data_IF_858354951370
#
_entry.id   IF_858354951370
#
_cell.length_a   1.000
_cell.length_b   1.000
_cell.length_c   1.000
_cell.angle_alpha   90.00
_cell.angle_beta   90.00
_cell.angle_gamma   90.00
#
_symmetry.space_group_name_H-M   'P 1'
#
loop_
_entity.id
_entity.type
_entity.pdbx_description
1 polymer ?
#
# COMPACT_ATOMS: atom_id res chain seq x y z
N UNK A 1 11.50 19.89 0.74
CA UNK A 1 12.32 19.48 1.23
C UNK A 1 12.84 17.96 0.01
N UNK A 2 13.96 17.89 0.50
CA UNK A 2 14.04 16.22 -0.19
C UNK A 2 13.68 15.42 0.93
N UNK A 3 13.34 14.20 0.17
CA UNK A 3 12.33 13.21 1.04
C UNK A 3 13.54 12.59 1.81
N UNK A 4 13.02 11.98 2.57
CA UNK A 4 14.10 11.17 4.00
C UNK A 4 13.35 9.68 4.48
N UNK A 5 14.23 8.62 4.42
CA UNK A 5 13.50 7.62 4.81
C UNK A 5 14.33 6.99 6.47
N UNK A 6 13.16 6.35 6.57
CA UNK A 6 13.45 5.71 8.01
C UNK A 6 13.38 4.05 7.69
N UNK A 7 14.25 3.35 8.43
CA UNK A 7 13.98 1.62 8.35
C UNK A 7 13.58 1.40 9.67
N UNK A 8 12.57 0.69 9.77
CA UNK A 8 11.85 -0.23 11.68
C UNK A 8 12.09 -1.55 11.16
N UNK A 9 12.40 -2.47 12.07
CA UNK A 9 11.84 -3.81 12.12
C UNK A 9 10.57 -3.96 12.68
N UNK A 10 9.63 -5.15 12.23
CA UNK A 10 8.36 -5.30 12.35
C UNK A 10 7.55 -4.66 11.78
N UNK A 11 6.49 -4.73 11.63
CA UNK A 11 4.67 -4.43 11.04
C UNK A 11 4.66 -2.53 11.62
N UNK A 12 4.94 -1.50 11.26
CA UNK A 12 4.92 0.01 11.70
C UNK A 12 3.68 0.77 10.99
N UNK A 13 3.07 0.50 10.55
CA UNK A 13 2.32 1.67 9.67
C UNK A 13 2.02 2.58 10.09
N UNK A 14 2.50 3.67 9.60
CA UNK A 14 2.31 5.29 9.88
C UNK A 14 1.70 6.06 10.59
N UNK A 15 0.06 5.00 9.95
CA UNK A 15 -1.41 5.43 10.50
C UNK A 15 -1.56 4.67 11.07
N UNK A 16 -1.34 3.93 12.71
CA UNK A 16 -1.46 2.88 13.46
C UNK A 16 -0.92 3.36 14.54
N UNK A 17 -1.70 3.45 15.80
CA UNK A 17 -1.35 3.27 16.91
C UNK A 17 -0.95 2.18 17.25
N UNK A 18 -1.32 0.48 16.78
CA UNK A 18 -0.82 -0.59 16.79
C UNK A 18 0.48 -1.08 16.35
N UNK A 19 1.48 -1.38 16.74
CA UNK A 19 2.49 -1.69 16.31
C UNK A 19 3.13 -3.67 16.48
N UNK A 20 3.60 -4.01 15.26
CA UNK A 20 4.10 -5.17 15.73
C UNK A 20 5.74 -5.16 15.69
N UNK A 21 6.07 -5.41 16.80
CA UNK A 21 7.78 -5.90 17.04
C UNK A 21 8.29 -7.25 16.39
N UNK A 22 7.80 -7.68 15.58
CA UNK A 22 8.46 -9.14 15.01
C UNK A 22 9.83 -8.68 14.16
N UNK A 23 10.65 -9.58 14.53
CA UNK A 23 11.39 -9.24 13.54
C UNK A 23 11.70 -10.18 11.89
N UNK A 24 10.59 -10.53 11.72
CA UNK A 24 10.26 -11.51 10.49
C UNK A 24 9.83 -10.84 9.63
N UNK A 25 9.32 -9.31 9.99
CA UNK A 25 8.96 -8.31 9.05
C UNK A 25 9.81 -7.09 9.15
N UNK A 26 9.67 -6.20 8.29
CA UNK A 26 10.47 -4.85 8.22
C UNK A 26 9.89 -3.80 7.66
N UNK A 27 9.61 -2.89 7.95
CA UNK A 27 8.61 -1.91 7.48
C UNK A 27 9.75 -0.23 7.00
N UNK A 28 9.66 0.06 5.63
CA UNK A 28 10.53 1.04 4.72
C UNK A 28 9.74 1.73 5.18
N UNK A 29 10.22 3.41 5.34
CA UNK A 29 9.31 4.54 5.36
C UNK A 29 9.75 5.74 4.70
N UNK A 30 9.36 6.37 3.24
CA UNK A 30 9.82 7.50 3.07
C UNK A 30 8.73 8.28 3.14
N UNK A 31 9.25 10.18 3.92
CA UNK A 31 8.58 10.60 4.35
C UNK A 31 8.70 12.56 3.67
N UNK A 32 7.96 13.08 3.47
CA UNK A 32 8.64 14.15 2.90
C UNK A 32 6.82 15.31 3.44
N UNK A 33 7.32 17.02 3.19
CA UNK A 33 6.63 17.43 3.76
C UNK A 33 5.04 17.34 2.60
N UNK A 34 5.18 17.06 1.11
CA UNK A 34 3.85 16.80 0.66
C UNK A 34 4.03 15.63 -0.13
N UNK A 35 3.00 15.22 -0.31
CA UNK A 35 2.97 14.08 -1.07
C UNK A 35 2.82 13.73 -2.33
N UNK A 36 3.22 15.06 -3.41
CA UNK A 36 3.25 14.39 -4.54
C UNK A 36 5.09 14.38 -4.60
N UNK A 37 5.43 14.99 -3.66
CA UNK A 37 7.58 14.21 -3.36
C UNK A 37 7.54 12.95 -2.99
N UNK A 38 6.58 12.87 -2.06
CA UNK A 38 7.06 11.43 -1.29
C UNK A 38 6.19 10.14 -2.90
N UNK A 39 5.38 10.72 -3.49
CA UNK A 39 4.93 9.69 -4.27
C UNK A 39 5.83 9.80 -5.68
N UNK A 40 7.07 10.95 -6.08
CA UNK A 40 7.59 10.63 -7.10
C UNK A 40 9.04 10.13 -6.10
N UNK A 41 9.08 10.12 -5.16
CA UNK A 41 10.20 9.35 -4.36
C UNK A 41 9.79 7.78 -4.55
N UNK A 42 8.36 7.32 -4.32
CA UNK A 42 8.26 6.01 -4.07
C UNK A 42 8.36 5.75 -5.85
N UNK A 43 7.59 6.51 -6.57
CA UNK A 43 7.81 5.91 -8.21
C UNK A 43 9.32 5.61 -8.43
N UNK A 44 10.55 6.78 -8.24
CA UNK A 44 11.77 6.52 -8.33
C UNK A 44 11.99 5.01 -7.80
N UNK A 45 11.93 4.69 -6.51
CA UNK A 45 12.37 3.43 -5.72
C UNK A 45 11.44 2.48 -6.54
N UNK A 46 10.07 2.67 -6.84
CA UNK A 46 9.88 0.88 -7.18
C UNK A 46 9.86 1.04 -8.41
N UNK A 47 10.17 2.07 -9.29
CA UNK A 47 11.08 1.46 -11.04
C UNK A 47 11.81 0.90 -10.96
N UNK A 48 13.03 0.95 -9.93
CA UNK A 48 14.28 0.17 -9.69
C UNK A 48 13.65 -1.14 -9.13
N UNK A 49 12.85 -1.27 -8.67
CA UNK A 49 11.99 -2.96 -7.84
C UNK A 49 11.57 -3.80 -9.06
N UNK A 50 11.33 -3.34 -10.24
CA UNK A 50 10.13 -3.54 -11.23
C UNK A 50 10.69 -5.13 -11.83
N UNK A 51 12.24 -5.05 -11.98
CA UNK A 51 12.88 -6.43 -12.55
C UNK A 51 12.29 -7.76 -11.01
N UNK A 52 12.55 -7.37 -9.79
CA UNK A 52 12.27 -8.13 -8.50
C UNK A 52 10.69 -8.71 -8.66
N UNK A 53 9.94 -7.48 -8.36
CA UNK A 53 8.53 -7.18 -8.19
C UNK A 53 7.74 -6.71 -9.54
N UNK A 54 7.44 -7.20 -10.55
CA UNK A 54 6.61 -6.96 -11.85
C UNK A 54 5.59 -6.57 -11.78
N UNK A 55 4.71 -7.09 -11.03
CA UNK A 55 3.31 -7.48 -10.73
C UNK A 55 2.49 -6.09 -9.60
N UNK A 56 1.80 -5.29 -10.07
CA UNK A 56 1.50 -4.59 -9.10
C UNK A 56 0.02 -4.71 -8.81
N UNK A 57 -0.66 -4.68 -8.08
CA UNK A 57 -2.43 -4.74 -7.31
C UNK A 57 -2.39 -3.48 -6.73
N UNK A 58 -3.48 -2.70 -6.82
CA UNK A 58 -4.77 -1.92 -6.22
C UNK A 58 -5.84 -3.08 -5.44
N UNK A 59 -5.81 -2.94 -4.44
CA UNK A 59 -7.03 -3.15 -3.45
C UNK A 59 -7.88 -2.36 -3.03
N UNK A 60 -8.91 -2.43 -2.93
CA UNK A 60 -9.79 -1.46 -1.65
C UNK A 60 -11.07 -2.59 -1.13
N UNK A 61 -11.50 -2.59 -0.27
CA UNK A 61 -13.55 -2.64 0.03
C UNK A 61 -14.00 -1.29 -0.47
N UNK A 62 -15.35 -1.55 -0.94
CA UNK A 62 -16.41 -0.68 -1.39
C UNK A 62 -17.51 -0.99 -0.76
N UNK A 63 -18.27 0.00 0.15
CA UNK A 63 -19.44 -0.24 0.88
C UNK A 63 -19.54 -0.41 2.12
N UNK A 64 -19.05 0.45 2.70
CA UNK A 64 -19.11 0.07 4.43
C UNK A 64 -20.36 0.64 4.75
N UNK A 65 -20.88 -0.38 4.94
CA UNK A 65 -22.09 -0.33 5.30
C UNK A 65 -23.80 -1.19 4.38
N UNK A 66 -24.85 -1.31 4.98
CA UNK A 66 -26.01 -2.23 4.43
C UNK A 66 -26.44 -1.21 3.40
N UNK A 67 -26.36 -1.38 2.14
CA UNK A 67 -27.32 -0.62 1.06
C UNK A 67 -28.26 -0.23 1.20
N UNK A 68 -28.76 1.12 1.45
CA UNK A 68 -30.29 1.84 1.65
C UNK A 68 -30.83 1.01 0.76
N UNK A 69 -30.69 0.57 -0.39
CA UNK A 69 -31.89 0.13 -1.50
C UNK A 69 -30.99 -0.87 -2.45
N UNK A 70 -31.66 -1.78 -3.14
CA UNK A 70 -30.79 -2.46 -4.41
C UNK A 70 -30.74 -1.54 -5.34
N UNK A 71 -31.47 -0.64 -5.69
CA UNK A 71 -31.26 0.45 -6.47
C UNK A 71 -29.80 1.32 -6.87
N UNK A 72 -29.48 1.64 -4.89
CA UNK A 72 -28.00 1.75 -4.29
C UNK A 72 -26.82 1.28 -4.83
N UNK A 73 -27.27 -0.29 -4.50
CA UNK A 73 -26.44 -1.23 -4.81
C UNK A 73 -26.50 -1.47 -6.24
N UNK A 74 -27.38 -1.70 -7.08
CA UNK A 74 -27.46 -1.22 -8.32
C UNK A 74 -26.52 -0.02 -9.31
N UNK A 75 -26.68 0.95 -9.20
CA UNK A 75 -26.28 2.00 -9.20
C UNK A 75 -24.33 2.06 -8.81
N UNK A 76 -24.04 1.20 -7.57
CA UNK A 76 -22.73 1.15 -7.23
C UNK A 76 -22.23 -0.20 -8.61
N UNK A 77 -22.99 -0.48 -8.48
CA UNK A 77 -22.00 -1.90 -9.08
C UNK A 77 -21.87 -1.40 -11.10
N UNK A 78 -23.18 -0.58 -11.48
CA UNK A 78 -23.06 0.33 -12.68
C UNK A 78 -21.61 0.70 -13.18
N UNK A 79 -21.42 1.70 -11.54
CA UNK A 79 -20.04 2.93 -11.69
C UNK A 79 -19.12 1.91 -11.47
N UNK A 80 -19.00 1.00 -10.96
CA UNK A 80 -17.63 -0.19 -11.15
C UNK A 80 -17.74 -0.55 -11.93
N UNK A 81 -18.44 -1.45 -12.70
CA UNK A 81 -17.98 -1.71 -14.26
C UNK A 81 -17.72 -1.02 -15.22
N UNK A 82 -17.45 0.15 -15.06
CA UNK A 82 -16.79 1.13 -15.55
C UNK A 82 -15.28 1.32 -15.67
N UNK A 83 -15.40 1.13 -14.29
CA UNK A 83 -13.54 0.97 -13.92
C UNK A 83 -12.59 -0.29 -14.14
N UNK A 84 -13.51 -1.38 -14.00
CA UNK A 84 -13.10 -2.66 -14.59
C UNK A 84 -11.96 -3.30 -15.86
N UNK A 85 -11.33 -3.11 -15.70
CA UNK A 85 -10.73 -3.83 -17.23
C UNK A 85 -10.87 -5.39 -17.14
N UNK A 86 -10.20 -5.71 -18.46
CA UNK A 86 -9.52 -7.25 -18.33
C UNK A 86 -8.54 -7.41 -17.34
N UNK A 87 -8.81 -8.83 -16.54
CA UNK A 87 -7.69 -9.20 -16.01
C UNK A 87 -8.38 -8.64 -14.48
N UNK A 88 -8.69 -7.53 -14.14
CA UNK A 88 -9.14 -7.15 -12.91
C UNK A 88 -10.51 -7.80 -12.78
N UNK A 89 -10.44 -7.76 -10.76
CA UNK A 89 -11.67 -8.63 -10.29
C UNK A 89 -12.17 -7.92 -9.44
N UNK A 90 -14.07 -8.01 -9.50
CA UNK A 90 -14.67 -7.45 -8.73
C UNK A 90 -15.57 -8.22 -7.96
N UNK A 91 -15.68 -8.72 -7.02
CA UNK A 91 -16.61 -9.29 -5.93
C UNK A 91 -17.42 -8.90 -4.62
N UNK A 92 -18.45 -9.51 -4.55
CA UNK A 92 -18.79 -9.70 -2.96
C UNK A 92 -18.52 -10.60 -2.30
N UNK A 93 -18.42 -10.39 -1.20
CA UNK A 93 -17.95 -11.73 -0.17
C UNK A 93 -19.06 -12.26 0.49
N UNK A 94 -19.59 -13.16 0.32
CA UNK A 94 -20.94 -13.61 1.14
C UNK A 94 -21.00 -13.99 2.41
N UNK A 95 -20.11 -13.45 2.88
CA UNK A 95 -19.65 -13.32 4.34
C UNK A 95 -19.69 -12.63 5.32
N UNK A 96 -19.00 -11.08 4.94
CA UNK A 96 -19.42 -9.62 5.18
C UNK A 96 -20.32 -8.98 4.47
N UNK A 97 -20.77 -9.60 3.44
CA UNK A 97 -21.37 -8.98 2.83
C UNK A 97 -21.04 -7.55 1.77
N UNK A 98 -19.81 -7.35 1.88
CA UNK A 98 -19.02 -6.14 1.66
C UNK A 98 -18.38 -6.74 0.02
N UNK A 99 -18.45 -5.32 -1.00
CA UNK A 99 -17.93 -5.47 -2.01
C UNK A 99 -16.06 -5.39 -2.14
N UNK A 100 -15.16 -5.52 -2.59
CA UNK A 100 -13.87 -5.10 -2.99
C UNK A 100 -13.48 -5.42 -4.60
N UNK A 101 -12.67 -5.03 -4.88
CA UNK A 101 -12.16 -5.10 -6.10
C UNK A 101 -10.46 -4.90 -6.07
N UNK A 102 -10.05 -5.92 -6.96
CA UNK A 102 -8.77 -6.06 -7.78
C UNK A 102 -8.49 -5.48 -8.55
N UNK A 103 -7.15 -4.61 -8.79
CA UNK A 103 -7.08 -3.87 -10.37
C UNK A 103 -5.54 -4.11 -10.45
N UNK A 104 -5.45 -4.93 -11.64
CA UNK A 104 -4.12 -4.60 -12.13
C UNK A 104 -3.79 -3.05 -12.46
N UNK A 105 -2.46 -2.72 -11.78
CA UNK A 105 -2.14 -1.43 -11.82
C UNK A 105 -0.93 -1.24 -13.20
N UNK A 106 -0.25 -0.33 -14.05
CA UNK A 106 0.76 -0.11 -14.53
C UNK A 106 1.61 -0.83 -14.39
N UNK A 107 2.80 -1.28 -14.84
CA UNK A 107 4.01 -1.78 -14.14
C UNK A 107 4.74 -0.49 -14.37
N UNK A 108 4.86 0.50 -14.99
CA UNK A 108 5.52 1.31 -14.70
C UNK A 108 4.84 2.22 -13.83
N UNK A 109 5.49 2.60 -12.58
CA UNK A 109 4.67 3.47 -11.17
C UNK A 109 4.64 4.96 -11.50
N UNK A 110 4.97 5.69 -12.53
CA UNK A 110 4.48 6.67 -12.90
C UNK A 110 3.62 6.73 -13.68
N UNK A 111 2.82 5.61 -14.18
CA UNK A 111 1.52 5.41 -15.36
C UNK A 111 0.50 5.02 -13.91
N UNK A 112 0.68 4.98 -12.64
CA UNK A 112 -0.16 4.68 -11.73
C UNK A 112 -0.85 6.05 -11.45
N UNK A 113 -2.53 6.26 -11.25
CA UNK A 113 -3.28 7.19 -10.89
C UNK A 113 -3.52 6.96 -9.04
N UNK A 114 -2.32 7.91 -8.61
CA UNK A 114 -2.12 8.22 -7.11
C UNK A 114 -3.55 8.40 -6.49
N UNK A 115 -5.23 9.29 -7.10
CA UNK A 115 -5.63 10.07 -6.43
C UNK A 115 -6.46 9.16 -5.45
N UNK A 116 -6.71 7.64 -5.87
CA UNK A 116 -7.18 6.51 -5.02
C UNK A 116 -6.51 6.01 -3.71
N UNK A 117 -5.14 6.13 -3.67
CA UNK A 117 -3.71 6.11 -2.63
C UNK A 117 -3.63 7.49 -1.94
N UNK A 118 -3.57 8.14 -2.33
CA UNK A 118 -3.73 9.93 -1.66
C UNK A 118 -4.69 9.89 -0.09
N UNK A 119 -4.13 10.06 0.68
CA UNK A 119 -4.59 10.02 2.23
C UNK A 119 -5.72 8.96 2.32
N UNK A 120 -5.73 7.71 1.57
CA UNK A 120 -6.75 6.53 1.57
C UNK A 120 -6.01 5.74 2.49
N UNK A 121 -6.49 5.53 3.95
CA UNK A 121 -6.28 4.30 4.56
C UNK A 121 -7.01 3.16 4.19
N UNK A 122 -7.61 3.11 3.74
CA UNK A 122 -8.17 1.63 3.69
C UNK A 122 -7.77 0.91 1.92
N UNK A 123 -7.07 1.89 1.75
CA UNK A 123 -6.73 1.26 -0.45
C UNK A 123 -5.24 0.63 -0.04
N UNK A 124 -4.95 -0.85 -0.26
CA UNK A 124 -3.62 -1.51 -0.65
C UNK A 124 -2.89 -1.50 -1.66
N UNK A 125 -1.92 -1.20 -2.05
CA UNK A 125 -0.94 -1.22 -3.32
C UNK A 125 -0.33 -2.34 -3.10
N UNK A 126 -0.18 -3.66 -3.42
CA UNK A 126 0.69 -4.56 -3.24
C UNK A 126 1.91 -4.62 -4.61
N UNK A 127 3.36 -5.41 -4.33
CA UNK A 127 4.23 -5.51 -5.34
C UNK A 127 4.75 -6.83 -5.17
N UNK A 128 4.43 -7.86 -5.97
CA UNK A 128 4.56 -9.33 -6.60
C UNK A 128 5.64 -9.63 -7.10
N UNK A 129 5.74 -10.74 -7.02
CA UNK A 129 6.95 -11.75 -7.77
C UNK A 129 6.76 -12.29 -8.86
N UNK A 130 5.64 -13.28 -8.37
CA UNK A 130 4.71 -14.15 -9.38
C UNK A 130 3.05 -13.09 -8.96
N UNK A 131 2.55 -14.37 -10.52
CA UNK A 131 1.13 -13.75 -10.69
C UNK A 131 0.50 -14.90 -9.59
N UNK A 132 0.21 -15.05 -8.50
CA UNK A 132 -0.77 -15.68 -8.44
C UNK A 132 -2.34 -15.78 -8.82
N UNK A 133 -3.64 -16.95 -9.17
CA UNK A 133 -4.38 -16.66 -9.71
C UNK A 133 -5.33 -15.55 -9.01
N UNK A 134 -5.79 -14.73 -9.76
CA UNK A 134 -6.11 -13.49 -9.05
C UNK A 134 -7.82 -13.95 -7.90
N UNK A 135 -8.49 -14.83 -8.02
CA UNK A 135 -9.26 -14.77 -7.56
C UNK A 135 -8.70 -15.10 -5.98
N UNK A 136 -7.80 -16.20 -5.95
CA UNK A 136 -7.23 -16.99 -4.45
C UNK A 136 -6.60 -15.49 -3.95
N UNK A 137 -5.76 -14.65 -4.70
CA UNK A 137 -5.76 -13.61 -3.95
C UNK A 137 -6.57 -12.74 -3.55
N UNK A 138 -7.76 -12.70 -4.10
CA UNK A 138 -9.24 -11.92 -3.85
C UNK A 138 -9.57 -12.18 -2.54
N UNK A 139 -9.80 -14.02 -2.62
CA UNK A 139 -10.26 -14.58 -1.55
C UNK A 139 -8.97 -13.90 -0.03
N UNK A 140 -7.66 -14.03 -0.12
CA UNK A 140 -6.43 -13.73 1.03
C UNK A 140 -6.58 -12.15 1.45
N UNK A 141 -7.13 -11.43 0.16
CA UNK A 141 -7.35 -9.91 0.61
C UNK A 141 -8.44 -9.67 1.19
N UNK A 142 -9.53 -10.49 1.43
CA UNK A 142 -10.52 -10.11 2.13
C UNK A 142 -10.31 -9.93 3.47
N UNK A 143 -9.62 -10.96 4.26
CA UNK A 143 -8.64 -10.06 5.23
C UNK A 143 -9.01 -8.57 5.83
N UNK A 144 -8.72 -7.60 4.75
CA UNK A 144 -8.88 -6.08 4.71
C UNK A 144 -9.87 -5.58 4.57
N UNK A 145 -11.46 -6.40 3.98
CA UNK A 145 -12.59 -5.81 4.32
C UNK A 145 -12.95 -4.94 4.91
N UNK A 146 -12.91 -5.01 6.86
CA UNK A 146 -13.63 -4.46 7.26
C UNK A 146 -12.02 -3.37 8.20
N UNK A 147 -11.33 -3.22 7.62
CA UNK A 147 -10.05 -2.63 7.82
C UNK A 147 -8.72 -2.96 7.32
N UNK A 148 -7.47 -2.11 6.98
CA UNK A 148 -6.46 -2.51 7.45
C UNK A 148 -5.73 -2.26 8.22
N UNK A 149 -5.36 -3.21 8.96
CA UNK A 149 -4.49 -3.37 10.38
C UNK A 149 -3.56 -3.80 10.25
N UNK A 150 -2.35 -3.78 11.44
CA UNK A 150 -1.24 -4.07 11.95
C UNK A 150 -1.01 -5.94 11.11
N UNK A 151 -2.19 -6.45 12.30
CA UNK A 151 -2.43 -7.67 12.19
C UNK A 151 -2.75 -8.50 11.11
N UNK A 152 -3.68 -7.89 9.99
CA UNK A 152 -4.61 -8.39 9.30
C UNK A 152 -3.07 -7.95 7.91
N UNK A 153 -2.42 -7.26 8.06
CA UNK A 153 -0.80 -6.74 7.09
C UNK A 153 0.34 -8.15 7.69
N UNK A 154 0.11 -8.44 8.91
CA UNK A 154 1.29 -9.64 8.98
C UNK A 154 1.04 -10.93 8.43
N UNK A 155 -0.82 -11.62 8.57
CA UNK A 155 -1.17 -12.66 8.02
C UNK A 155 -1.20 -12.58 7.14
N UNK A 156 -1.47 -11.63 5.92
CA UNK A 156 -1.53 -11.44 4.48
C UNK A 156 0.19 -11.79 4.09
N UNK A 157 1.01 -10.95 4.67
CA UNK A 157 2.47 -10.98 4.39
C UNK A 157 3.21 -13.02 4.45
N UNK A 158 2.54 -13.00 5.46
CA UNK A 158 2.76 -14.94 6.02
C UNK A 158 2.08 -16.20 4.90
N UNK A 159 1.07 -15.47 4.44
CA UNK A 159 0.66 -16.59 3.39
C UNK A 159 1.23 -16.15 2.29
N UNK A 160 1.17 -14.96 1.83
CA UNK A 160 2.17 -13.97 0.53
C UNK A 160 3.31 -13.60 1.10
N UNK A 161 4.33 -14.35 0.86
CA UNK A 161 5.81 -13.75 1.76
C UNK A 161 6.96 -13.40 0.68
N UNK A 162 6.26 -13.57 -0.27
CA UNK A 162 7.11 -12.99 -1.87
C UNK A 162 6.78 -11.60 -2.07
N UNK A 163 5.84 -10.89 -1.13
CA UNK A 163 5.17 -9.82 -1.39
C UNK A 163 5.26 -8.57 -0.90
N UNK A 164 5.41 -7.21 -1.50
CA UNK A 164 5.52 -5.89 -0.58
C UNK A 164 4.31 -5.62 -0.17
N UNK A 165 4.13 -5.11 0.89
CA UNK A 165 2.73 -4.13 0.69
C UNK A 165 3.13 -2.64 0.78
N UNK A 166 2.21 -1.97 0.05
CA UNK A 166 2.48 -0.81 -0.02
C UNK A 166 1.46 0.27 0.32
N UNK A 167 1.49 1.49 1.42
CA UNK A 167 1.04 1.91 1.90
C UNK A 167 1.08 3.58 1.81
N UNK A 168 0.21 4.36 1.73
CA UNK A 168 0.57 5.94 1.44
C UNK A 168 -0.18 6.58 2.86
N UNK A 169 -0.17 7.74 3.03
CA UNK A 169 -0.60 8.51 3.99
C UNK A 169 -0.09 10.06 3.70
N UNK A 170 -1.22 11.20 3.63
CA UNK A 170 -1.12 12.29 3.56
C UNK A 170 -2.19 12.71 4.76
N UNK A 171 -1.36 14.45 5.31
CA UNK A 171 -1.93 14.63 6.11
C UNK A 171 -1.58 16.55 5.84
N UNK A 172 -2.32 17.21 6.86
CA UNK A 172 -1.67 18.81 6.68
C UNK A 172 -0.37 19.07 6.82
N UNK A 173 0.81 18.16 7.25
CA UNK A 173 1.98 18.56 7.92
C UNK A 173 3.07 17.84 7.44
N UNK A 174 2.96 16.84 6.56
CA UNK A 174 3.65 15.53 5.80
C UNK A 174 3.14 14.58 5.24
N UNK A 175 3.46 13.65 4.18
CA UNK A 175 2.78 12.61 3.99
C UNK A 175 4.19 11.69 4.00
N UNK A 176 4.03 9.97 3.67
CA UNK A 176 4.65 9.46 4.31
C UNK A 176 4.19 8.30 3.49
N UNK A 177 5.03 7.07 2.33
CA UNK A 177 4.40 5.76 2.09
C UNK A 177 5.49 5.07 2.41
N UNK A 178 5.08 3.84 2.38
CA UNK A 178 5.53 2.55 3.06
C UNK A 178 5.52 1.67 2.16
N UNK A 179 7.00 0.40 2.25
CA UNK A 179 7.22 -0.96 2.15
C UNK A 179 6.85 -1.37 3.15
N UNK A 180 6.04 -2.33 3.41
CA UNK A 180 6.20 -3.83 3.82
C UNK A 180 6.06 -4.83 3.86
N UNK A 181 7.57 -5.62 4.11
CA UNK A 181 7.36 -6.68 3.88
C UNK A 181 8.25 -7.97 4.67
N UNK A 182 8.67 -8.99 4.38
CA UNK A 182 9.60 -9.96 4.96
C UNK A 182 10.99 -9.45 5.20
N UNK A 183 11.87 -9.62 6.22
CA UNK A 183 12.99 -9.19 6.38
C UNK A 183 13.70 -9.62 5.50
N UNK A 184 13.50 -10.71 4.93
CA UNK A 184 14.97 -10.99 4.07
C UNK A 184 14.77 -10.13 2.10
N UNK A 185 13.57 -8.86 2.26
CA UNK A 185 13.30 -7.66 1.28
C UNK A 185 14.30 -6.56 1.80
N UNK A 186 14.90 -6.38 3.42
CA UNK A 186 14.76 -5.12 3.87
C UNK A 186 16.20 -4.55 2.73
N UNK A 187 17.44 -5.40 3.10
CA UNK A 187 18.97 -5.17 1.92
C UNK A 187 18.64 -4.52 0.12
N UNK A 188 17.53 -5.07 0.14
CA UNK A 188 16.79 -4.85 -1.25
C UNK A 188 16.31 -3.58 -1.59
N UNK A 189 15.42 -3.19 -0.76
CA UNK A 189 14.50 -2.04 -0.26
C UNK A 189 15.43 -0.75 0.19
N UNK A 190 16.26 -1.08 1.41
CA UNK A 190 17.21 0.01 1.39
C UNK A 190 18.43 0.17 0.56
N UNK A 191 18.93 -0.48 0.17
CA UNK A 191 20.03 -0.51 -1.15
C UNK A 191 19.16 0.33 -2.64
N UNK A 192 18.09 0.49 -3.01
CA UNK A 192 17.28 0.76 -3.98
C UNK A 192 17.18 2.00 -3.40
N UNK A 193 16.67 2.59 -2.28
CA UNK A 193 16.50 3.79 -1.59
C UNK A 193 17.92 4.75 -1.80
N UNK A 194 18.80 4.04 -0.87
CA UNK A 194 20.05 5.00 -0.94
C UNK A 194 20.68 4.96 -2.64
N UNK A 195 20.35 4.36 -3.56
CA UNK A 195 20.55 4.82 -5.04
C UNK A 195 20.19 6.14 -5.26
N UNK A 196 18.79 6.01 -5.21
CA UNK A 196 17.85 7.39 -5.15
C UNK A 196 18.51 8.43 -4.57
N UNK A 197 19.45 8.73 -3.58
CA UNK A 197 19.83 9.24 -3.13
C UNK A 197 19.03 9.96 -1.58
N UNK A 198 17.98 8.72 -1.32
CA UNK A 198 17.56 9.43 -0.58
C UNK A 198 17.40 9.24 0.86
N UNK A 199 18.74 10.11 2.08
CA UNK A 199 18.61 10.06 2.96
C UNK A 199 18.25 9.81 4.35
N UNK A 200 18.55 8.60 5.29
CA UNK A 200 18.41 7.74 5.72
C UNK A 200 18.15 9.36 7.68
N UNK A 201 17.20 9.26 8.34
CA UNK A 201 17.12 9.83 9.14
C UNK A 201 16.54 8.81 10.59
N UNK A 202 16.98 9.26 11.79
CA UNK A 202 16.74 8.29 12.88
C UNK A 202 15.47 8.52 13.18
N UNK A 203 14.47 7.56 14.01
CA UNK A 203 13.59 7.86 14.35
C UNK A 203 13.28 8.80 15.28
N UNK A 204 14.12 9.43 15.94
CA UNK A 204 14.42 10.94 16.92
C UNK A 204 14.61 11.86 16.25
N UNK A 205 14.73 11.83 14.81
CA UNK A 205 15.01 12.87 13.84
C UNK A 205 13.66 13.07 13.08
N UNK A 206 12.85 12.54 13.02
CA UNK A 206 11.31 12.75 12.19
C UNK A 206 10.87 13.70 12.46
N UNK A 207 10.16 14.27 13.80
CA UNK A 207 9.72 14.98 14.44
C UNK A 207 9.77 16.04 14.39
N UNK A 208 11.46 16.61 14.32
CA UNK A 208 12.44 17.45 14.11
C UNK A 208 12.39 17.86 12.14
N UNK A 209 12.19 16.55 11.26
CA UNK A 209 12.03 16.99 9.92
C UNK A 209 11.32 17.36 9.25
N UNK A 210 10.17 17.06 10.01
CA UNK A 210 8.71 17.01 9.77
C UNK A 210 8.30 18.49 10.18
N UNK A 211 8.61 18.88 11.36
CA UNK A 211 8.72 20.68 11.46
C UNK A 211 9.77 21.69 11.44
N UNK A 212 10.71 21.44 10.76
CA UNK A 212 11.12 22.38 10.34
C UNK A 212 11.30 22.51 8.79
N UNK A 213 10.34 24.00 8.36
CA UNK A 213 9.87 24.44 7.33
C UNK A 213 11.58 24.23 6.58
N UNK A 214 11.37 24.39 5.71
CA UNK A 214 12.77 24.92 4.21
C UNK A 214 12.50 26.83 4.59
#
# INVERSE_FOLDING_TARGET
>A
MKTAYIIETGIKPWDQIEQIGDAQFSTLTLIDHDFRCVWDSWCNVAECLVEEWPIKREWRSIGWGDFCSKTEEYLLKKELAGQIKNGDLFGKNDSTNIYSIIKNIPNCPRNIINSALEGSSETILIMQKSVPLIEQLWTDMTIFEKKVTTENIKTFLEIHPQTVVCRFFDSETHAASQFISMIDFQEKLVSTVKKNEIREITQQDVYKYIHTKS
#
